data_IF_512486158751
#
_entry.id   IF_512486158751
#
_cell.length_a   1.000
_cell.length_b   1.000
_cell.length_c   1.000
_cell.angle_alpha   90.00
_cell.angle_beta   90.00
_cell.angle_gamma   90.00
#
_symmetry.space_group_name_H-M   'P 1'
#
loop_
_entity.id
_entity.type
_entity.pdbx_description
1 polymer ?
#
# COMPACT_ATOMS: atom_id res chain seq x y z
N UNK A 1 -7.09 -4.71 -17.36
CA UNK A 1 -7.03 -4.39 -15.81
C UNK A 1 -8.16 -3.53 -15.79
N UNK A 2 -9.57 -3.07 -14.88
CA UNK A 2 -9.72 -2.31 -13.81
C UNK A 2 -9.53 -2.16 -12.79
N UNK A 3 -9.51 -0.54 -12.22
CA UNK A 3 -8.75 -0.50 -10.78
C UNK A 3 -9.93 0.60 -10.49
N UNK A 4 -10.08 0.68 -9.12
CA UNK A 4 -10.38 1.96 -8.86
C UNK A 4 -10.27 1.88 -7.21
N UNK A 5 -9.98 3.30 -7.04
CA UNK A 5 -9.72 3.76 -5.46
C UNK A 5 -9.72 5.78 -5.40
N UNK A 6 -10.31 5.67 -3.67
CA UNK A 6 -10.25 7.05 -3.60
C UNK A 6 -9.13 7.33 -3.01
N UNK A 7 -8.17 8.15 -3.83
CA UNK A 7 -6.82 8.97 -3.27
C UNK A 7 -7.06 9.72 -2.17
N UNK A 8 -7.81 10.14 -1.62
CA UNK A 8 -8.52 11.50 -0.70
C UNK A 8 -7.76 12.75 -1.08
N UNK A 9 -7.40 13.26 -2.68
CA UNK A 9 -6.91 14.35 -2.69
C UNK A 9 -7.64 14.51 -4.26
N UNK A 10 -7.77 15.49 -4.97
CA UNK A 10 -7.71 15.45 -6.58
C UNK A 10 -6.45 15.36 -7.04
N UNK A 11 -6.74 14.48 -8.11
CA UNK A 11 -5.36 13.99 -8.89
C UNK A 11 -5.45 14.78 -9.89
N UNK A 12 -4.73 15.11 -10.65
CA UNK A 12 -4.37 16.41 -11.35
C UNK A 12 -3.41 15.66 -13.15
N UNK A 13 -2.39 14.97 -12.61
CA UNK A 13 -1.52 14.31 -13.34
C UNK A 13 -1.42 12.81 -13.38
N UNK A 14 -1.27 12.06 -14.48
CA UNK A 14 -1.19 10.17 -14.67
C UNK A 14 -0.01 10.38 -15.82
N UNK A 15 1.14 9.93 -15.59
CA UNK A 15 1.68 9.55 -16.29
C UNK A 15 2.53 8.14 -16.21
N UNK A 16 2.46 7.33 -17.11
CA UNK A 16 3.13 5.78 -17.34
C UNK A 16 4.66 6.16 -17.13
N UNK A 17 5.31 5.74 -16.75
CA UNK A 17 7.01 5.71 -16.25
C UNK A 17 7.34 5.01 -15.80
N UNK A 18 8.90 4.57 -15.56
CA UNK A 18 9.90 3.92 -14.92
C UNK A 18 10.37 4.88 -14.10
N UNK A 19 11.00 4.84 -13.01
CA UNK A 19 11.09 5.99 -11.99
C UNK A 19 12.56 5.44 -11.59
N UNK A 20 13.30 4.07 -12.15
CA UNK A 20 14.61 3.47 -11.64
C UNK A 20 14.70 3.29 -13.20
N UNK A 21 16.12 3.00 -13.37
CA UNK A 21 16.66 2.12 -14.39
C UNK A 21 16.36 0.89 -14.37
N UNK A 22 15.59 0.07 -15.52
CA UNK A 22 15.52 -1.11 -15.77
C UNK A 22 14.41 -1.53 -14.06
N UNK A 23 13.40 -0.54 -13.39
CA UNK A 23 12.94 -1.08 -12.59
C UNK A 23 11.42 -1.14 -13.32
N UNK A 24 10.23 -1.59 -12.67
CA UNK A 24 8.88 -1.70 -12.96
C UNK A 24 8.05 -0.87 -13.32
N UNK A 25 7.43 -0.49 -14.86
CA UNK A 25 6.68 0.73 -15.19
C UNK A 25 5.39 0.78 -14.23
N UNK A 26 4.99 1.88 -13.41
CA UNK A 26 4.51 2.28 -12.62
C UNK A 26 3.72 3.57 -13.17
N UNK A 27 2.11 3.78 -12.68
CA UNK A 27 1.15 4.91 -13.18
C UNK A 27 1.26 5.90 -11.86
N UNK A 28 2.50 7.32 -12.08
CA UNK A 28 2.54 8.09 -11.30
C UNK A 28 2.09 8.87 -11.63
N UNK A 29 1.10 9.92 -10.05
CA UNK A 29 0.16 10.47 -10.62
C UNK A 29 0.83 11.54 -9.34
N UNK A 30 -0.02 13.06 -9.78
CA UNK A 30 -0.13 14.41 -8.52
C UNK A 30 -0.75 14.93 -8.15
N UNK A 31 -1.39 15.21 -7.09
CA UNK A 31 -2.67 15.82 -6.81
C UNK A 31 -2.41 17.26 -6.46
N UNK A 32 -3.52 18.24 -6.65
CA UNK A 32 -3.72 19.41 -6.37
C UNK A 32 -3.08 20.05 -5.11
N UNK A 33 -3.27 19.08 -3.92
CA UNK A 33 -2.41 19.30 -2.99
C UNK A 33 -0.94 19.29 -2.47
N UNK A 34 -0.43 19.25 -3.74
CA UNK A 34 1.36 18.95 -3.84
C UNK A 34 1.56 17.15 -3.53
N UNK A 35 0.52 16.70 -3.45
CA UNK A 35 1.24 15.05 -3.03
C UNK A 35 1.41 14.67 -4.46
N UNK A 36 2.75 13.37 -4.74
CA UNK A 36 2.89 12.60 -5.54
C UNK A 36 2.75 11.43 -5.10
N UNK A 37 2.42 10.42 -5.75
CA UNK A 37 1.84 8.97 -5.21
C UNK A 37 2.15 8.08 -6.90
N UNK A 38 2.26 7.01 -6.32
CA UNK A 38 2.11 5.80 -7.53
C UNK A 38 1.91 4.46 -7.19
N UNK A 39 1.26 4.53 -8.58
CA UNK A 39 0.25 3.27 -8.52
C UNK A 39 1.45 2.03 -9.08
N UNK A 40 1.99 0.99 -8.26
CA UNK A 40 2.79 -0.21 -8.76
C UNK A 40 2.16 -1.38 -9.20
N UNK A 41 2.09 -1.79 -10.24
CA UNK A 41 1.49 -3.21 -10.59
C UNK A 41 2.60 -4.30 -9.68
N UNK A 42 1.46 -5.43 -9.43
CA UNK A 42 1.69 -6.67 -9.24
C UNK A 42 2.13 -7.81 -10.24
N UNK A 43 3.20 -8.79 -10.15
CA UNK A 43 3.45 -9.67 -10.85
C UNK A 43 3.20 -11.17 -10.46
N UNK A 44 3.22 -10.78 -9.30
CA UNK A 44 3.20 -12.61 -8.61
C UNK A 44 2.00 -12.57 -7.42
N UNK A 45 0.91 -13.67 -7.84
CA UNK A 45 -0.20 -13.88 -7.07
C UNK A 45 0.12 -13.62 -6.06
N UNK A 46 1.25 -14.22 -5.46
CA UNK A 46 1.52 -14.76 -4.06
C UNK A 46 2.10 -13.25 -3.21
N UNK A 47 2.79 -12.18 -3.74
CA UNK A 47 2.34 -10.81 -3.14
C UNK A 47 1.63 -9.97 -3.21
N UNK A 48 0.54 -10.17 -4.02
CA UNK A 48 -1.10 -9.98 -3.93
C UNK A 48 -1.19 -10.36 -2.25
N UNK A 49 -1.01 -11.60 -2.62
CA UNK A 49 -1.80 -11.95 -1.35
C UNK A 49 -1.49 -11.96 0.03
N UNK A 50 0.22 -11.81 0.23
CA UNK A 50 0.77 -11.00 1.30
C UNK A 50 0.54 -9.57 1.40
N UNK A 51 0.44 -8.61 0.32
CA UNK A 51 0.34 -7.56 0.61
C UNK A 51 -1.57 -7.20 1.27
N UNK A 52 -2.49 -7.72 0.46
CA UNK A 52 -3.80 -8.09 1.38
C UNK A 52 -3.78 -8.38 2.61
N UNK A 53 -3.00 -9.24 2.99
CA UNK A 53 -2.85 -9.70 4.23
C UNK A 53 -2.41 -8.82 5.40
N UNK A 54 -1.39 -8.43 4.90
CA UNK A 54 -0.92 -6.92 5.60
C UNK A 54 -2.04 -5.78 5.91
N UNK A 55 -2.33 -5.33 4.95
CA UNK A 55 -3.41 -4.43 4.53
C UNK A 55 -4.34 -4.90 5.57
N UNK A 56 -4.58 -5.88 5.83
CA UNK A 56 -5.80 -6.18 6.86
C UNK A 56 -5.62 -5.99 7.90
N UNK A 57 -4.12 -6.61 8.36
CA UNK A 57 -3.93 -6.75 9.81
C UNK A 57 -3.72 -5.31 10.30
N UNK A 58 -3.19 -4.73 9.67
CA UNK A 58 -2.85 -2.95 9.65
C UNK A 58 -3.84 -2.11 10.08
N UNK A 59 -4.88 -2.44 9.51
CA UNK A 59 -5.95 -1.34 9.82
C UNK A 59 -7.07 -2.22 10.79
N UNK A 60 -6.79 -3.64 11.48
CA UNK A 60 -7.07 -3.53 12.79
C UNK A 60 -6.52 -3.42 13.79
N UNK A 61 -4.84 -3.20 13.55
CA UNK A 61 -3.95 -2.53 14.76
C UNK A 61 -3.67 -1.50 15.21
N UNK A 62 -4.51 -0.36 13.70
CA UNK A 62 -3.92 0.75 13.76
C UNK A 62 -5.14 1.51 12.97
N UNK A 63 -6.61 1.32 13.72
CA UNK A 63 -7.51 2.33 13.45
C UNK A 63 -7.60 3.51 12.76
N UNK A 64 -8.01 4.23 12.35
CA UNK A 64 -8.17 5.81 12.45
C UNK A 64 -7.97 6.77 13.49
N UNK A 65 -7.33 7.40 13.43
CA UNK A 65 -7.03 8.37 14.49
C UNK A 65 -8.48 9.49 14.67
N UNK A 66 -9.40 9.66 13.53
CA UNK A 66 -10.52 10.12 13.47
C UNK A 66 -11.40 9.38 13.42
N UNK A 67 -12.03 7.69 13.44
CA UNK A 67 -12.57 7.06 13.70
C UNK A 67 -13.28 6.53 12.21
N UNK A 68 -12.84 7.12 11.30
CA UNK A 68 -12.94 6.92 10.22
C UNK A 68 -12.45 5.31 9.65
N UNK A 69 -13.78 4.56 9.17
CA UNK A 69 -13.41 3.06 8.71
C UNK A 69 -12.18 3.59 7.01
N UNK A 70 -11.80 2.25 7.40
CA UNK A 70 -10.62 2.46 6.25
C UNK A 70 -10.97 2.72 4.48
N UNK A 71 -11.85 1.19 4.67
CA UNK A 71 -12.39 0.90 3.17
C UNK A 71 -13.37 1.90 3.02
N UNK A 72 -14.40 2.23 4.02
CA UNK A 72 -15.05 3.14 3.60
C UNK A 72 -14.67 4.70 2.81
N UNK A 73 -13.13 5.06 3.56
CA UNK A 73 -12.70 5.96 2.99
C UNK A 73 -12.09 5.98 1.55
N UNK A 74 -11.31 4.45 1.01
CA UNK A 74 -10.91 4.29 0.11
C UNK A 74 -12.45 4.11 -0.80
N UNK A 75 -13.19 3.46 -0.29
CA UNK A 75 -14.52 3.44 -1.33
C UNK A 75 -15.23 4.72 -1.04
N UNK A 76 -15.01 5.77 -1.03
CA UNK A 76 -15.85 7.18 -0.33
C UNK A 76 -16.56 7.67 -2.28
N UNK A 77 -16.26 6.90 -2.97
CA UNK A 77 -17.47 7.45 -3.99
C UNK A 77 -18.03 5.67 -5.34
N UNK A 78 -16.56 4.75 -5.05
CA UNK A 78 -16.76 4.04 -5.65
C UNK A 78 -16.58 2.82 -5.09
N UNK A 79 -16.86 1.57 -4.62
CA UNK A 79 -15.97 1.04 -4.43
C UNK A 79 -14.81 0.44 -4.94
N UNK A 80 -13.81 0.21 -3.79
CA UNK A 80 -12.37 0.08 -3.78
C UNK A 80 -12.07 -1.24 -4.67
N UNK A 81 -11.38 -1.11 -5.54
CA UNK A 81 -11.21 -2.38 -6.59
C UNK A 81 -9.63 -3.00 -7.35
N UNK A 82 -9.45 -4.02 -6.68
CA UNK A 82 -8.04 -4.12 -7.54
C UNK A 82 -7.20 -3.12 -7.18
N UNK A 83 -6.83 -2.73 -6.15
CA UNK A 83 -5.62 -1.79 -5.43
C UNK A 83 -5.90 -2.29 -3.96
N UNK A 84 -4.34 -2.06 -3.06
CA UNK A 84 -4.18 -2.27 -2.14
C UNK A 84 -3.37 -0.94 -1.52
N UNK A 85 -3.36 -0.16 -0.62
CA UNK A 85 -3.43 0.84 0.34
C UNK A 85 -1.80 0.17 0.94
N UNK A 86 -0.50 0.65 0.16
CA UNK A 86 0.69 0.66 0.54
C UNK A 86 0.93 1.46 1.19
N UNK A 87 0.64 2.60 1.77
CA UNK A 87 0.66 3.91 2.28
C UNK A 87 0.26 3.34 4.31
N UNK A 88 -1.05 2.08 3.91
CA UNK A 88 -1.10 2.00 5.38
C UNK A 88 -0.33 0.33 5.73
N UNK A 89 -0.02 -0.45 4.40
CA UNK A 89 1.11 -1.50 4.41
C UNK A 89 2.06 -0.85 4.96
N UNK A 90 2.60 0.47 4.92
CA UNK A 90 4.39 0.81 5.69
C UNK A 90 4.17 1.17 7.11
N UNK A 91 3.01 1.41 7.43
CA UNK A 91 2.85 1.48 8.69
C UNK A 91 3.05 0.40 9.85
N UNK A 92 3.50 -0.73 9.29
CA UNK A 92 4.06 -1.78 9.85
C UNK A 92 5.17 -1.65 10.33
N UNK A 93 5.84 -0.37 9.83
CA UNK A 93 7.55 -0.49 10.77
C UNK A 93 6.88 0.46 11.57
N UNK A 94 6.05 1.67 11.95
CA UNK A 94 5.34 2.23 12.83
C UNK A 94 5.01 1.47 14.00
N UNK A 95 4.34 0.25 13.81
CA UNK A 95 3.79 -0.54 15.70
C UNK A 95 5.16 -0.91 16.29
N UNK A 96 4.07 -1.12 17.57
CA UNK A 96 5.65 -1.49 18.76
C UNK A 96 5.66 -2.93 18.65
N UNK A 97 6.88 -3.25 18.92
CA UNK A 97 7.38 -5.01 18.78
C UNK A 97 6.09 -5.66 19.07
N UNK A 98 4.98 -5.65 20.17
CA UNK A 98 4.12 -7.25 20.41
C UNK A 98 3.49 -7.41 19.04
N UNK A 99 2.67 -5.81 18.10
CA UNK A 99 1.96 -6.11 18.04
C UNK A 99 2.84 -6.42 16.25
N UNK A 100 3.83 -6.12 16.07
CA UNK A 100 4.90 -6.79 15.35
C UNK A 100 5.09 -8.17 15.06
N UNK A 101 4.94 -8.67 16.10
CA UNK A 101 5.72 -9.97 16.40
C UNK A 101 4.46 -11.04 16.04
N UNK A 102 3.17 -10.26 16.38
CA UNK A 102 1.97 -11.34 16.40
C UNK A 102 1.83 -11.33 14.76
N UNK A 103 1.69 -9.81 14.13
CA UNK A 103 1.20 -9.43 12.90
C UNK A 103 2.22 -10.60 11.53
N UNK A 104 3.51 -10.97 12.26
CA UNK A 104 4.50 -11.71 11.84
C UNK A 104 4.10 -12.93 12.24
N UNK A 105 3.60 -13.72 12.96
CA UNK A 105 3.46 -15.01 13.46
C UNK A 105 2.36 -15.36 12.29
N UNK A 106 0.98 -14.64 12.50
CA UNK A 106 0.30 -14.78 11.56
C UNK A 106 0.37 -14.79 10.22
N UNK A 107 1.33 -14.45 9.42
CA UNK A 107 1.76 -14.83 8.88
C UNK A 107 3.17 -15.39 8.08
N UNK A 108 3.32 -16.53 9.00
CA UNK A 108 4.29 -17.16 9.59
C UNK A 108 5.95 -16.66 9.03
N UNK A 109 5.95 -15.50 9.42
CA UNK A 109 7.05 -14.79 9.44
C UNK A 109 7.78 -14.20 10.41
N UNK A 110 9.07 -13.53 10.20
CA UNK A 110 9.51 -12.58 11.26
C UNK A 110 9.37 -10.82 11.10
N UNK A 111 9.17 -10.27 12.13
CA UNK A 111 8.94 -8.65 11.37
C UNK A 111 10.26 -8.23 10.62
N UNK A 112 11.32 -8.53 10.69
CA UNK A 112 12.50 -8.09 10.00
C UNK A 112 11.73 -8.72 8.35
N UNK A 113 11.47 -9.49 7.99
CA UNK A 113 11.14 -10.54 6.88
C UNK A 113 9.70 -9.82 6.00
N UNK A 114 8.85 -9.46 6.92
CA UNK A 114 8.27 -8.30 6.29
C UNK A 114 8.61 -7.13 6.22
N UNK A 115 9.29 -6.15 7.16
CA UNK A 115 10.05 -5.22 6.45
C UNK A 115 10.82 -5.16 5.37
N UNK A 116 11.32 -5.97 5.06
CA UNK A 116 12.33 -6.50 3.82
C UNK A 116 11.64 -6.36 3.00
N UNK A 117 10.58 -7.46 3.03
CA UNK A 117 9.69 -7.33 1.61
C UNK A 117 8.76 -5.97 1.53
N UNK A 118 8.12 -5.50 2.16
CA UNK A 118 7.80 -4.10 1.88
C UNK A 118 8.93 -3.01 1.65
N UNK A 119 9.95 -3.28 1.79
CA UNK A 119 10.93 -2.08 0.94
C UNK A 119 11.44 -2.33 0.12
N UNK A 120 12.03 -3.75 -0.71
CA UNK A 120 12.15 -4.74 -1.58
C UNK A 120 10.33 -4.34 -2.53
N UNK A 121 9.55 -4.34 -2.21
CA UNK A 121 8.25 -3.99 -3.29
C UNK A 121 8.01 -2.42 -3.77
N UNK A 122 8.69 -1.76 -3.10
CA UNK A 122 8.99 -0.07 -3.01
C UNK A 122 10.21 -0.06 -3.96
N UNK A 123 11.24 -0.36 -3.36
CA UNK A 123 12.63 -0.03 -4.10
C UNK A 123 12.57 -0.39 -5.76
N UNK A 124 11.83 -1.28 -6.47
CA UNK A 124 11.39 -1.91 -7.19
C UNK A 124 10.74 -1.52 -8.63
N UNK A 125 10.07 -0.35 -7.83
CA UNK A 125 9.14 0.61 -8.76
C UNK A 125 9.08 2.28 -8.27
N UNK A 126 10.00 2.47 -7.35
CA UNK A 126 10.42 3.45 -6.63
C UNK A 126 11.73 4.02 -5.88
N UNK A 127 11.84 4.97 -5.32
CA UNK A 127 13.11 5.66 -4.27
C UNK A 127 12.47 5.27 -2.82
#
# INVERSE_FOLDING_TARGET
>A
MVFNIHVGATVNSLQKCSLVPGGTEVLLYTTLSGSIGVLAPFSVKEDIDFMQHIELYIRQALPSIVGRDHIAYRSYYFPLKSVIDGDTCEQFNSLDSDKKRAIAEELDRVPQEISKKLEDMRTKCAF
#
